data_IF_914699163725
#
_entry.id   IF_914699163725
#
_cell.length_a   1.000
_cell.length_b   1.000
_cell.length_c   1.000
_cell.angle_alpha   90.00
_cell.angle_beta   90.00
_cell.angle_gamma   90.00
#
_symmetry.space_group_name_H-M   'P 1'
#
loop_
_entity.id
_entity.type
_entity.pdbx_description
1 polymer ?
#
# COMPACT_ATOMS: atom_id res chain seq x y z
N UNK A 1 -2.06 10.46 8.57
CA UNK A 1 -0.90 9.67 7.67
C UNK A 1 0.11 9.02 8.46
N UNK A 2 0.59 7.64 7.68
CA UNK A 2 1.51 7.10 8.18
C UNK A 2 2.98 7.88 7.46
N UNK A 3 3.68 8.12 8.41
CA UNK A 3 5.37 8.71 7.99
C UNK A 3 5.53 7.86 6.94
N UNK A 4 6.28 8.78 5.70
CA UNK A 4 7.01 7.89 5.18
C UNK A 4 8.23 7.37 5.81
N UNK A 5 9.24 6.28 5.21
CA UNK A 5 10.35 5.61 6.18
C UNK A 5 11.30 6.69 5.49
N UNK A 6 12.45 7.15 6.95
CA UNK A 6 13.35 8.25 6.64
C UNK A 6 14.54 7.43 6.66
N UNK A 7 14.51 6.07 6.38
CA UNK A 7 15.73 5.58 6.21
C UNK A 7 16.11 5.18 4.54
N UNK A 8 17.66 4.99 4.18
CA UNK A 8 18.29 5.18 3.18
C UNK A 8 18.04 3.66 2.25
N UNK A 9 18.00 3.88 1.10
CA UNK A 9 16.90 2.87 0.10
C UNK A 9 18.41 1.36 0.51
N UNK A 10 17.84 0.70 0.97
CA UNK A 10 18.85 -1.05 1.15
C UNK A 10 19.53 -0.86 2.56
N UNK A 11 18.93 0.01 3.41
CA UNK A 11 19.82 -0.19 4.65
C UNK A 11 18.44 -1.44 5.65
N UNK A 12 19.41 -2.42 6.28
CA UNK A 12 18.63 -3.11 7.22
C UNK A 12 17.72 -2.65 8.31
N UNK A 13 17.93 -0.99 8.73
CA UNK A 13 17.10 -0.50 9.60
C UNK A 13 15.83 0.01 8.80
N UNK A 14 15.72 0.35 7.12
CA UNK A 14 14.83 0.63 6.78
C UNK A 14 13.44 -0.28 6.71
N UNK A 15 14.28 -1.58 6.42
CA UNK A 15 13.35 -3.13 6.30
C UNK A 15 12.75 -3.15 7.82
N UNK A 16 13.22 -3.09 8.80
CA UNK A 16 12.77 -2.76 10.07
C UNK A 16 11.39 -1.98 10.60
N UNK A 17 11.96 -0.62 9.77
CA UNK A 17 11.15 0.54 9.62
C UNK A 17 9.74 0.33 8.82
N UNK A 18 9.88 -0.35 7.80
CA UNK A 18 8.55 -0.96 7.23
C UNK A 18 8.33 -1.87 7.50
N UNK A 19 8.69 -2.62 8.10
CA UNK A 19 7.89 -3.93 9.12
C UNK A 19 7.19 -3.52 9.54
N UNK A 20 7.75 -2.54 10.54
CA UNK A 20 7.02 -1.88 11.85
C UNK A 20 5.88 -0.94 11.33
N UNK A 21 6.19 -0.29 10.23
CA UNK A 21 4.80 0.52 9.53
C UNK A 21 3.69 -0.26 9.31
N UNK A 22 3.75 -1.49 8.56
CA UNK A 22 3.13 -2.12 7.80
C UNK A 22 2.60 -3.05 9.02
N UNK A 23 3.10 -3.01 10.62
CA UNK A 23 2.45 -3.92 11.57
C UNK A 23 1.48 -2.88 12.26
N UNK A 24 1.82 -1.62 12.49
CA UNK A 24 1.16 -0.22 12.83
C UNK A 24 -0.31 -0.09 11.89
N UNK A 25 -0.13 -0.03 10.62
CA UNK A 25 -1.14 0.14 10.13
C UNK A 25 -2.44 -0.64 10.02
N UNK A 26 -1.78 -2.22 9.67
CA UNK A 26 -2.42 -3.49 10.34
C UNK A 26 -3.56 -3.23 11.78
N UNK A 27 -2.84 -2.85 12.90
CA UNK A 27 -3.42 -2.93 13.83
C UNK A 27 -4.12 -1.68 13.61
N UNK A 28 -4.26 -0.25 13.31
CA UNK A 28 -4.95 0.30 13.25
C UNK A 28 -6.28 0.36 12.13
N UNK A 29 -6.36 -0.05 10.98
CA UNK A 29 -7.11 -0.57 10.36
C UNK A 29 -8.40 -2.14 10.93
N UNK A 30 -7.87 -3.44 11.78
CA UNK A 30 -8.29 -3.79 12.49
C UNK A 30 -9.36 -3.05 13.67
N UNK A 31 -8.39 -1.90 14.28
CA UNK A 31 -8.97 -1.34 15.36
C UNK A 31 -10.56 -0.25 14.88
N UNK A 32 -10.43 0.17 13.49
CA UNK A 32 -11.43 0.56 13.35
C UNK A 32 -12.51 -0.34 12.54
N UNK A 33 -11.99 -1.26 12.06
CA UNK A 33 -12.65 -2.09 11.70
C UNK A 33 -13.94 -2.66 12.74
N UNK A 34 -12.85 -2.66 14.05
CA UNK A 34 -13.85 -3.28 15.05
C UNK A 34 -14.82 -1.96 15.88
N UNK A 35 -14.64 -1.14 15.53
CA UNK A 35 -14.83 -0.02 16.49
C UNK A 35 -16.27 0.80 15.03
N UNK A 36 -15.92 0.31 13.53
CA UNK A 36 -17.33 0.38 12.83
C UNK A 36 -18.14 -0.76 13.27
N UNK A 37 -18.10 -2.15 13.86
CA UNK A 37 -18.50 -3.00 13.77
C UNK A 37 -18.33 -4.08 12.90
N UNK A 38 -17.89 -4.36 12.19
CA UNK A 38 -17.50 -4.48 10.63
C UNK A 38 -17.14 -6.49 11.21
N UNK A 39 -17.89 -7.01 10.19
CA UNK A 39 -17.64 -8.66 10.15
C UNK A 39 -16.12 -8.88 9.31
N UNK A 40 -15.36 -10.06 10.19
CA UNK A 40 -14.17 -10.14 9.59
C UNK A 40 -14.18 -10.09 7.69
N UNK A 41 -15.14 -10.81 7.37
CA UNK A 41 -15.50 -10.86 6.17
C UNK A 41 -15.55 -9.42 5.36
N UNK A 42 -16.16 -8.84 5.75
CA UNK A 42 -16.62 -7.36 5.03
C UNK A 42 -14.86 -6.80 5.38
N UNK A 43 -14.50 -6.45 6.11
CA UNK A 43 -12.88 -6.33 6.31
C UNK A 43 -11.95 -6.84 5.18
N UNK A 44 -12.19 -8.18 5.19
CA UNK A 44 -10.94 -8.75 4.45
C UNK A 44 -10.95 -8.29 2.88
N UNK A 45 -12.70 -8.48 2.96
CA UNK A 45 -13.12 -8.13 1.27
C UNK A 45 -12.44 -6.72 0.73
N UNK A 46 -12.84 -5.63 2.14
CA UNK A 46 -12.42 -4.28 1.58
C UNK A 46 -10.94 -4.34 1.37
N UNK A 47 -10.12 -4.69 2.37
CA UNK A 47 -8.73 -4.76 2.38
C UNK A 47 -8.49 -5.12 0.32
N UNK A 48 -8.56 -6.33 0.48
CA UNK A 48 -8.69 -7.33 -1.13
C UNK A 48 -8.98 -6.18 -2.50
N UNK A 49 -10.18 -5.40 -2.06
CA UNK A 49 -10.83 -4.71 -3.10
C UNK A 49 -9.82 -3.23 -3.31
N UNK A 50 -8.72 -3.08 -2.38
CA UNK A 50 -8.03 -2.05 -2.15
C UNK A 50 -6.93 -2.32 -2.46
N UNK A 51 -6.22 -3.55 -2.34
CA UNK A 51 -5.35 -3.94 -2.83
C UNK A 51 -5.69 -4.46 -4.39
N UNK A 52 -5.83 -4.38 -4.75
CA UNK A 52 -6.80 -4.76 -6.57
C UNK A 52 -6.92 -3.64 -7.00
N UNK A 53 -7.00 -2.82 -6.69
CA UNK A 53 -7.00 -1.05 -7.57
C UNK A 53 -6.40 -0.91 -7.30
N UNK A 54 -5.43 -0.21 -6.43
CA UNK A 54 -3.74 -0.11 -6.26
C UNK A 54 -3.28 -1.04 -7.24
N UNK A 55 -3.24 -2.49 -7.22
CA UNK A 55 -2.23 -3.01 -8.49
C UNK A 55 -2.67 -2.95 -10.14
N UNK A 56 -4.19 -3.31 -10.21
CA UNK A 56 -4.71 -2.04 -11.15
C UNK A 56 -4.28 -0.50 -11.59
N UNK A 57 -3.83 0.08 -10.39
CA UNK A 57 -3.23 1.59 -10.84
C UNK A 57 -2.37 1.47 -11.10
N UNK A 58 -1.09 0.94 -10.60
CA UNK A 58 0.62 0.71 -11.09
C UNK A 58 0.29 -0.34 -12.47
N UNK A 59 -0.14 -1.07 -12.61
CA UNK A 59 -0.44 -1.56 -14.05
C UNK A 59 -0.87 -0.46 -14.95
N UNK A 60 -1.82 -0.01 -14.74
CA UNK A 60 -1.98 1.02 -15.69
C UNK A 60 -0.87 2.07 -16.04
N UNK A 61 -0.74 2.49 -14.74
CA UNK A 61 0.81 3.72 -14.83
C UNK A 61 1.96 3.06 -15.84
N UNK A 62 1.88 2.05 -15.69
CA UNK A 62 3.23 0.94 -16.49
C UNK A 62 3.06 1.13 -18.11
N UNK A 63 1.56 0.68 -18.04
CA UNK A 63 0.87 0.63 -19.69
C UNK A 63 1.45 2.00 -20.46
N UNK A 64 0.86 3.01 -19.42
CA UNK A 64 1.43 4.68 -20.00
C UNK A 64 2.58 5.00 -20.20
N UNK A 65 3.57 4.38 -18.99
CA UNK A 65 4.69 4.61 -19.51
C UNK A 65 5.52 3.80 -20.86
N UNK A 66 4.87 3.25 -20.73
CA UNK A 66 5.26 1.66 -21.98
C UNK A 66 5.19 2.67 -23.42
N UNK A 67 3.70 2.71 -23.29
CA UNK A 67 2.81 3.46 -23.88
C UNK A 67 3.62 4.73 -24.96
N UNK A 68 4.30 5.77 -23.99
CA UNK A 68 4.48 6.73 -24.63
C UNK A 68 5.47 6.70 -25.29
N UNK A 69 5.51 6.51 -26.49
CA UNK A 69 7.19 6.48 -27.54
C UNK A 69 8.08 8.04 -27.47
N UNK A 70 9.26 7.75 -26.77
CA UNK A 70 10.40 8.27 -27.33
C UNK A 70 10.27 9.68 -28.14
N UNK A 71 9.85 11.14 -27.36
CA UNK A 71 9.34 12.33 -27.49
C UNK A 71 10.75 12.74 -26.69
N UNK A 72 11.95 12.17 -27.44
CA UNK A 72 12.87 13.66 -27.80
C UNK A 72 14.49 13.18 -27.85
N UNK A 73 14.47 13.79 -29.16
CA UNK A 73 15.77 13.76 -29.84
C UNK A 73 17.13 13.69 -29.49
#
# INVERSE_FOLDING_TARGET
MIDPPTGKPDSPERKVELEQTVDYAVQLLLEEAHTLGWQRVEFLTAVMDAANNQLSAIEEERELEEASPLTSS
#
